data_IF_122460399612
#
_entry.id   IF_122460399612
#
_cell.length_a   1.000
_cell.length_b   1.000
_cell.length_c   1.000
_cell.angle_alpha   90.00
_cell.angle_beta   90.00
_cell.angle_gamma   90.00
#
_symmetry.space_group_name_H-M   'P 1'
#
loop_
_entity.id
_entity.type
_entity.pdbx_description
1 polymer ?
#
# COMPACT_ATOMS: atom_id res chain seq x y z
N UNK A 1 3.11 -1.43 19.25
CA UNK A 1 3.70 -0.80 19.14
C UNK A 1 4.37 0.54 17.87
N UNK A 2 3.52 1.21 17.04
CA UNK A 2 3.95 2.08 16.01
C UNK A 2 4.45 3.21 16.31
N UNK A 3 5.65 3.73 16.09
CA UNK A 3 5.90 5.26 16.18
C UNK A 3 6.24 6.04 14.78
N UNK A 4 5.55 7.08 14.92
CA UNK A 4 5.62 7.49 13.30
C UNK A 4 6.52 8.67 13.19
N UNK A 5 7.25 8.40 11.92
CA UNK A 5 8.40 9.13 11.50
C UNK A 5 8.10 10.28 10.46
N UNK A 6 8.83 10.81 10.34
CA UNK A 6 8.93 11.91 9.26
C UNK A 6 8.26 11.29 7.31
N UNK A 7 8.66 9.91 7.60
CA UNK A 7 7.70 9.55 6.09
C UNK A 7 6.21 9.56 5.93
N UNK A 8 5.60 9.39 7.55
CA UNK A 8 4.82 9.36 7.57
C UNK A 8 3.67 10.67 8.27
N UNK A 9 3.42 11.42 7.03
CA UNK A 9 2.00 12.50 7.70
C UNK A 9 1.69 12.53 8.20
N UNK A 10 1.41 13.55 9.48
CA UNK A 10 0.74 13.19 10.59
C UNK A 10 -0.96 13.27 10.04
N UNK A 11 -0.86 13.53 9.18
CA UNK A 11 -2.44 14.48 8.37
C UNK A 11 -2.96 13.52 8.27
N UNK A 12 -2.02 12.44 7.60
CA UNK A 12 -2.59 10.85 6.72
C UNK A 12 -3.02 9.80 8.06
N UNK A 13 -2.89 9.90 9.41
CA UNK A 13 -3.09 9.07 10.20
C UNK A 13 -4.03 8.59 10.46
N UNK A 14 -4.87 9.64 10.53
CA UNK A 14 -6.21 9.24 10.29
C UNK A 14 -6.69 8.45 9.54
N UNK A 15 -6.20 8.33 8.64
CA UNK A 15 -6.51 7.37 7.56
C UNK A 15 -6.30 6.27 7.55
N UNK A 16 -4.94 5.73 7.94
CA UNK A 16 -4.30 4.76 7.74
C UNK A 16 -5.10 3.77 9.20
N UNK A 17 -5.43 4.66 10.37
CA UNK A 17 -5.59 3.92 11.46
C UNK A 17 -7.41 3.88 11.73
N UNK A 18 -8.20 4.34 10.95
CA UNK A 18 -9.49 4.69 10.39
C UNK A 18 -9.47 3.62 9.23
N UNK A 19 -8.71 3.43 8.51
CA UNK A 19 -9.02 2.26 7.14
C UNK A 19 -8.85 0.98 8.05
N UNK A 20 -7.79 0.43 8.94
CA UNK A 20 -7.62 -0.32 9.64
C UNK A 20 -8.97 -1.03 10.79
N UNK A 21 -9.46 -0.07 11.13
CA UNK A 21 -10.97 0.03 11.51
C UNK A 21 -11.77 -0.46 11.06
N UNK A 22 -12.03 0.35 10.22
CA UNK A 22 -13.12 0.14 8.75
C UNK A 22 -12.87 -1.61 8.43
N UNK A 23 -11.74 -1.93 7.65
CA UNK A 23 -11.83 -3.30 7.02
C UNK A 23 -11.88 -4.37 8.32
N UNK A 24 -11.76 -4.40 9.43
CA UNK A 24 -11.15 -5.26 10.83
C UNK A 24 -12.50 -5.33 10.97
N UNK A 25 -13.10 -4.13 11.05
CA UNK A 25 -15.06 -4.59 11.63
C UNK A 25 -15.70 -4.90 10.21
N UNK A 26 -15.35 -5.21 8.99
CA UNK A 26 -16.45 -5.56 7.98
C UNK A 26 -15.25 -7.66 8.06
N UNK A 27 -14.48 -7.84 8.81
CA UNK A 27 -13.97 -9.37 8.38
C UNK A 27 -12.43 -9.64 8.03
N UNK A 28 -11.76 -8.35 7.37
CA UNK A 28 -10.51 -8.74 6.77
C UNK A 28 -9.33 -9.00 8.50
N UNK A 29 -8.33 -9.84 8.07
CA UNK A 29 -7.50 -9.84 8.73
C UNK A 29 -6.53 -8.69 9.01
N UNK A 30 -6.65 -7.72 9.55
CA UNK A 30 -5.49 -6.68 9.23
C UNK A 30 -5.24 -6.16 10.92
N UNK A 31 -4.27 -5.35 11.27
CA UNK A 31 -3.95 -4.82 12.61
C UNK A 31 -5.03 -3.69 12.92
N UNK A 32 -5.20 -3.77 14.29
CA UNK A 32 -6.72 -3.49 14.52
C UNK A 32 -5.93 -2.03 15.65
N UNK A 33 -6.34 -0.56 15.11
CA UNK A 33 -5.65 0.02 16.03
C UNK A 33 -6.55 0.05 17.79
N UNK A 34 -5.77 -0.27 18.79
CA UNK A 34 -5.86 -0.13 20.50
C UNK A 34 -6.66 1.24 20.94
N UNK A 35 -7.97 1.59 21.39
CA UNK A 35 -8.03 2.70 21.41
C UNK A 35 -7.71 3.03 23.16
N UNK A 36 -7.43 4.10 23.83
CA UNK A 36 -6.90 4.71 24.51
C UNK A 36 -7.96 4.60 25.75
N UNK A 37 -8.15 4.90 27.10
CA UNK A 37 -9.16 5.17 27.66
C UNK A 37 -10.03 6.45 27.71
N UNK A 38 -9.44 7.22 26.41
CA UNK A 38 -10.43 8.42 26.18
C UNK A 38 -10.83 8.11 24.75
N UNK A 39 -10.53 6.89 24.56
CA UNK A 39 -11.25 6.16 23.08
C UNK A 39 -10.73 6.94 21.46
N UNK A 40 -9.52 7.19 22.28
CA UNK A 40 -8.67 8.01 20.57
C UNK A 40 -7.85 6.49 20.21
N UNK A 41 -7.36 6.47 19.08
CA UNK A 41 -6.47 5.71 18.41
C UNK A 41 -5.20 6.04 17.65
N UNK A 42 -4.80 7.44 18.22
CA UNK A 42 -3.63 7.85 18.15
C UNK A 42 -2.80 8.84 19.44
N UNK A 43 -2.05 8.50 19.89
CA UNK A 43 -1.22 9.10 20.82
C UNK A 43 -0.07 10.00 20.79
N UNK A 44 0.80 10.08 21.59
CA UNK A 44 1.85 10.60 21.30
C UNK A 44 3.10 9.96 22.08
N UNK A 45 4.39 10.09 21.96
CA UNK A 45 5.37 8.67 22.83
C UNK A 45 6.49 9.89 22.10
N UNK A 46 7.06 10.43 23.18
CA UNK A 46 8.72 11.01 22.85
C UNK A 46 8.38 12.26 21.65
N UNK A 47 7.42 12.81 21.84
CA UNK A 47 7.56 14.02 20.68
C UNK A 47 6.96 13.64 19.68
N UNK A 48 6.54 12.39 19.49
CA UNK A 48 6.30 11.74 18.08
C UNK A 48 4.45 11.12 17.97
N UNK A 49 3.69 11.01 16.93
CA UNK A 49 2.47 10.65 17.16
C UNK A 49 2.93 9.13 16.91
N UNK A 50 1.84 8.36 17.76
CA UNK A 50 2.53 6.68 17.80
C UNK A 50 0.96 5.86 18.09
N UNK A 51 1.02 4.97 18.00
CA UNK A 51 -0.59 4.09 17.88
C UNK A 51 0.01 2.55 18.20
N UNK A 52 -0.69 2.23 19.34
CA UNK A 52 -1.00 0.52 19.58
C UNK A 52 -1.80 -0.19 18.13
N UNK A 53 -1.64 -1.09 17.84
CA UNK A 53 -2.06 -1.99 16.85
C UNK A 53 -1.89 -3.57 17.67
N UNK A 54 -3.61 -3.96 16.97
CA UNK A 54 -2.84 -5.80 17.46
C UNK A 54 -2.06 -6.32 16.76
N UNK A 55 -1.16 -7.61 17.39
CA UNK A 55 -0.39 -8.51 16.72
C UNK A 55 -1.59 -9.47 15.83
N UNK A 56 -0.32 -9.24 14.27
CA UNK A 56 -1.20 -11.03 14.26
C UNK A 56 0.02 -11.77 13.73
N UNK A 57 -0.74 -13.17 14.06
CA UNK A 57 0.08 -14.27 13.60
C UNK A 57 0.72 -14.48 12.45
N UNK A 58 1.57 -15.51 11.90
CA UNK A 58 2.06 -15.59 11.09
C UNK A 58 3.70 -15.56 10.29
N UNK A 59 3.56 -15.66 8.95
CA UNK A 59 5.17 -15.25 8.69
C UNK A 59 4.97 -15.38 6.94
N UNK A 60 5.88 -13.92 6.69
CA UNK A 60 5.82 -13.83 5.25
C UNK A 60 6.62 -14.82 4.31
N UNK A 61 5.89 -15.44 3.02
CA UNK A 61 6.11 -16.40 2.61
C UNK A 61 7.63 -15.93 1.29
N UNK A 62 9.10 -16.54 1.55
CA UNK A 62 10.18 -15.10 0.42
C UNK A 62 9.84 -16.13 -0.50
N UNK A 63 9.52 -17.12 -0.98
CA UNK A 63 9.59 -17.73 -2.46
C UNK A 63 7.87 -18.27 -2.33
N UNK A 64 6.67 -16.94 -3.46
CA UNK A 64 5.53 -17.44 -3.36
C UNK A 64 5.74 -18.64 -4.41
N UNK A 65 4.62 -19.42 -4.12
CA UNK A 65 3.84 -20.63 -5.25
C UNK A 65 2.88 -19.81 -5.89
N UNK A 66 2.39 -20.36 -6.84
CA UNK A 66 1.11 -20.29 -7.53
C UNK A 66 -0.37 -20.28 -6.35
N UNK A 67 -0.38 -21.08 -5.45
CA UNK A 67 -1.45 -21.41 -4.64
C UNK A 67 -1.43 -20.10 -3.51
N UNK A 68 0.01 -19.54 -3.20
CA UNK A 68 -0.06 -18.50 -2.59
C UNK A 68 -0.61 -16.94 -3.40
N UNK A 69 0.01 -16.56 -4.54
CA UNK A 69 -0.60 -15.78 -5.37
C UNK A 69 -2.52 -15.87 -5.35
N UNK A 70 -2.56 -16.85 -5.97
CA UNK A 70 -4.22 -17.31 -5.55
C UNK A 70 -4.84 -16.58 -4.27
N UNK A 71 -4.34 -17.20 -3.35
CA UNK A 71 -4.58 -16.85 -2.06
C UNK A 71 -3.90 -15.13 -1.61
N UNK A 72 -3.40 -14.35 -2.22
CA UNK A 72 -3.53 -13.04 -1.84
C UNK A 72 -4.28 -12.20 -3.04
N UNK A 73 -4.07 -12.61 -4.16
CA UNK A 73 -5.54 -12.28 -5.49
C UNK A 73 -6.78 -12.10 -4.48
N UNK A 74 -6.82 -13.41 -3.83
CA UNK A 74 -8.17 -13.16 -3.36
C UNK A 74 -8.15 -12.24 -1.89
N UNK A 75 -7.24 -12.07 -1.14
CA UNK A 75 -7.42 -10.74 -0.02
C UNK A 75 -7.58 -9.87 -0.54
N UNK A 76 -6.70 -9.53 -1.42
CA UNK A 76 -6.89 -7.87 -2.27
C UNK A 76 -8.38 -7.94 -2.87
N UNK A 77 -9.29 -8.61 -3.32
CA UNK A 77 -10.28 -9.02 -3.59
C UNK A 77 -11.20 -8.36 -2.61
N UNK A 78 -10.98 -9.11 -1.47
CA UNK A 78 -11.70 -8.47 -0.48
C UNK A 78 -11.48 -7.49 0.28
N UNK A 79 -10.06 -6.88 0.56
CA UNK A 79 -10.26 -5.69 1.03
C UNK A 79 -10.75 -4.87 0.04
N UNK A 80 -10.32 -4.37 -1.55
CA UNK A 80 -11.29 -3.85 -2.06
C UNK A 80 -12.68 -3.65 -1.99
N UNK A 81 -13.43 -5.16 -1.98
CA UNK A 81 -14.63 -4.88 -1.07
C UNK A 81 -14.91 -4.67 -0.03
N UNK A 82 -14.33 -4.99 0.84
CA UNK A 82 -14.42 -4.16 2.29
C UNK A 82 -14.36 -3.04 3.08
N UNK A 83 -13.42 -2.42 1.81
CA UNK A 83 -13.20 -0.68 1.40
C UNK A 83 -13.79 -0.30 0.96
N UNK A 84 -15.21 -0.60 0.37
CA UNK A 84 -16.34 0.17 0.16
C UNK A 84 -16.41 0.99 1.06
N UNK A 85 -17.63 2.38 0.49
CA UNK A 85 -18.27 2.86 1.94
C UNK A 85 -16.82 3.63 3.02
N UNK A 86 -15.80 3.47 3.41
CA UNK A 86 -14.52 4.09 3.88
C UNK A 86 -14.53 5.63 3.33
N UNK A 87 -14.93 6.29 4.59
CA UNK A 87 -15.41 7.84 3.98
C UNK A 87 -14.38 8.72 4.03
N UNK A 88 -13.19 8.21 4.67
CA UNK A 88 -12.00 8.89 4.41
C UNK A 88 -11.21 9.07 3.11
N UNK A 89 -11.11 10.10 3.04
CA UNK A 89 -10.07 10.31 1.38
C UNK A 89 -8.54 10.80 1.59
N UNK A 90 -7.97 9.73 0.47
CA UNK A 90 -6.26 10.15 0.51
C UNK A 90 -5.96 9.90 -0.67
N UNK A 91 -5.30 10.93 -1.40
CA UNK A 91 -4.99 10.63 -2.80
C UNK A 91 -3.42 9.78 -2.82
N UNK A 92 -3.64 8.58 -4.05
CA UNK A 92 -1.58 8.31 -4.04
C UNK A 92 -0.94 9.25 -4.87
N UNK A 93 -0.15 9.32 -3.33
CA UNK A 93 0.96 10.27 -3.45
C UNK A 93 2.13 9.23 -4.93
N UNK A 94 1.86 8.23 -5.12
CA UNK A 94 2.83 7.74 -5.82
C UNK A 94 2.34 7.10 -7.12
N UNK A 95 1.51 7.69 -7.69
CA UNK A 95 0.34 7.56 -8.46
C UNK A 95 0.69 8.62 -9.41
N UNK A 96 -0.06 8.32 -10.53
CA UNK A 96 0.40 9.38 -12.20
C UNK A 96 1.18 10.84 -12.05
N UNK A 97 -0.30 11.59 -10.95
CA UNK A 97 0.14 13.03 -10.51
C UNK A 97 1.25 12.94 -9.58
N UNK A 98 1.68 12.02 -8.80
CA UNK A 98 3.18 12.18 -7.94
C UNK A 98 4.31 11.80 -8.73
N UNK A 99 4.43 11.38 -9.89
CA UNK A 99 5.39 11.26 -10.55
C UNK A 99 6.28 11.92 -10.96
N UNK A 100 5.56 12.37 -11.86
CA UNK A 100 6.09 14.18 -12.68
C UNK A 100 6.84 14.92 -11.56
N UNK A 101 6.67 15.46 -10.41
CA UNK A 101 7.17 15.63 -9.57
C UNK A 101 8.48 15.07 -9.09
N UNK A 102 7.92 14.29 -8.87
CA UNK A 102 9.48 13.53 -8.26
C UNK A 102 10.39 13.52 -9.22
N UNK A 103 10.41 12.86 -10.52
CA UNK A 103 11.03 13.03 -11.58
C UNK A 103 12.11 14.21 -11.50
N UNK A 104 11.11 15.48 -11.73
CA UNK A 104 11.65 17.01 -11.90
C UNK A 104 12.84 17.09 -11.35
N UNK A 105 12.65 16.66 -9.61
CA UNK A 105 13.28 17.10 -8.69
C UNK A 105 14.39 16.17 -8.79
N UNK A 106 14.53 15.40 -9.62
CA UNK A 106 16.10 14.08 -9.53
C UNK A 106 16.56 14.07 -11.17
N UNK A 107 15.47 14.20 -12.46
CA UNK A 107 15.95 14.01 -13.62
C UNK A 107 17.68 14.66 -13.97
N UNK A 108 18.35 15.67 -13.41
CA UNK A 108 19.31 16.28 -13.62
C UNK A 108 20.51 15.14 -13.40
N UNK A 109 20.00 14.18 -12.16
CA UNK A 109 20.99 13.46 -11.52
C UNK A 109 20.98 11.71 -11.94
N UNK A 110 19.48 11.60 -12.69
CA UNK A 110 19.40 10.51 -13.06
C UNK A 110 20.63 9.27 -14.12
N UNK A 111 21.31 10.41 -14.53
CA UNK A 111 22.90 10.15 -15.24
C UNK A 111 23.99 9.33 -14.43
N UNK A 112 23.70 9.75 -13.33
CA UNK A 112 24.52 9.44 -11.81
C UNK A 112 24.56 7.88 -11.70
N UNK A 113 23.43 7.42 -12.02
CA UNK A 113 23.08 5.91 -11.80
C UNK A 113 23.13 5.15 -13.31
N UNK A 114 22.27 5.95 -14.53
CA UNK A 114 22.66 5.01 -15.62
C UNK A 114 22.63 6.35 -16.79
N UNK A 115 23.71 6.55 -17.87
CA UNK A 115 23.24 7.49 -18.99
C UNK A 115 22.11 8.30 -19.60
N UNK A 116 21.42 6.82 -20.09
CA UNK A 116 20.03 7.38 -20.41
C UNK A 116 18.49 7.56 -19.18
N UNK A 117 18.91 6.59 -18.25
CA UNK A 117 17.83 6.78 -17.57
C UNK A 117 16.90 7.99 -17.15
N UNK A 118 17.23 9.26 -17.29
CA UNK A 118 16.79 10.40 -17.42
C UNK A 118 15.82 10.36 -18.67
N UNK A 119 16.30 10.61 -19.66
CA UNK A 119 15.65 10.55 -20.86
C UNK A 119 14.83 9.46 -21.03
N UNK A 120 14.86 7.96 -20.85
CA UNK A 120 13.74 6.76 -20.41
C UNK A 120 12.75 7.01 -19.45
N UNK A 121 13.31 7.40 -18.37
CA UNK A 121 12.04 7.96 -17.82
C UNK A 121 10.78 8.86 -18.20
N UNK A 122 11.76 10.01 -18.63
CA UNK A 122 10.72 11.56 -18.99
C UNK A 122 9.93 10.90 -20.64
N UNK A 123 10.48 9.88 -21.06
CA UNK A 123 9.73 9.59 -22.01
C UNK A 123 8.52 8.62 -22.13
N UNK A 124 8.52 7.55 -21.13
CA UNK A 124 7.64 6.53 -20.39
C UNK A 124 6.47 7.93 -19.13
N UNK A 125 6.80 8.82 -18.59
CA UNK A 125 5.81 9.41 -18.25
C UNK A 125 5.15 9.97 -19.23
N UNK A 126 5.76 10.99 -20.34
CA UNK A 126 5.00 11.53 -21.52
C UNK A 126 3.82 10.40 -22.09
N UNK A 127 4.28 9.23 -22.23
CA UNK A 127 3.40 7.78 -22.66
C UNK A 127 2.34 7.79 -21.20
N UNK A 128 2.66 7.88 -20.64
CA UNK A 128 1.83 7.41 -19.66
C UNK A 128 0.95 8.42 -19.24
N UNK A 129 0.66 9.71 -19.36
CA UNK A 129 -0.02 10.98 -19.31
C UNK A 129 -0.99 11.11 -20.06
N UNK A 130 -0.53 10.70 -21.61
CA UNK A 130 -1.03 10.75 -23.02
C UNK A 130 -2.44 9.96 -22.80
N UNK A 131 -1.87 8.16 -22.18
CA UNK A 131 -2.10 6.91 -21.99
C UNK A 131 -2.89 6.32 -21.15
N UNK A 132 -3.05 7.22 -19.78
CA UNK A 132 -3.47 6.90 -18.70
C UNK A 132 -5.25 6.40 -18.52
N UNK A 133 -5.34 5.70 -18.17
CA UNK A 133 -6.72 4.55 -18.56
C UNK A 133 -7.39 5.86 -17.26
N UNK A 134 -8.71 6.62 -17.77
CA UNK A 134 -9.11 7.15 -17.29
C UNK A 134 -10.95 6.88 -16.60
N UNK A 135 -11.24 5.72 -17.05
CA UNK A 135 -12.65 5.25 -16.27
C UNK A 135 -12.06 3.90 -16.44
N UNK A 136 -11.65 3.24 -14.98
CA UNK A 136 -11.35 2.54 -13.93
C UNK A 136 -12.30 2.65 -12.91
N UNK A 137 -12.61 1.56 -12.42
CA UNK A 137 -13.49 1.14 -10.88
C UNK A 137 -12.18 1.87 -9.97
N UNK A 138 -12.89 2.31 -8.89
CA UNK A 138 -11.70 2.85 -7.66
C UNK A 138 -12.17 2.96 -6.71
N UNK A 139 -11.37 3.24 -5.61
CA UNK A 139 -11.25 2.61 -4.64
C UNK A 139 -10.81 2.50 -3.48
N UNK A 140 -10.75 2.53 -2.30
CA UNK A 140 -9.26 2.59 -1.30
C UNK A 140 -8.45 1.07 -1.55
N UNK A 141 -7.36 1.52 -1.79
CA UNK A 141 -6.20 0.22 -2.42
C UNK A 141 -5.31 0.41 -1.22
N UNK A 142 -4.15 -0.54 -1.28
CA UNK A 142 -2.97 -1.31 -0.53
C UNK A 142 -2.01 -0.26 -0.78
N UNK A 143 -2.29 -0.29 -2.80
CA UNK A 143 -0.85 0.28 -3.02
C UNK A 143 0.71 -0.13 -2.70
N UNK A 144 0.78 -1.47 -1.71
CA UNK A 144 2.27 -1.73 -1.60
C UNK A 144 2.04 -3.66 -1.09
N UNK A 145 0.98 -4.47 -1.42
CA UNK A 145 1.01 -5.28 -1.21
C UNK A 145 2.01 -6.62 -1.81
N UNK A 146 3.18 -6.22 -1.24
CA UNK A 146 4.24 -7.09 -1.41
C UNK A 146 4.31 -7.80 -0.57
N UNK A 147 5.32 -9.45 -0.85
CA UNK A 147 5.24 -10.61 0.01
C UNK A 147 5.28 -10.90 1.45
N UNK A 148 6.51 -9.71 2.04
CA UNK A 148 6.22 -9.07 3.47
C UNK A 148 5.25 -8.54 4.06
N UNK A 149 4.44 -7.87 3.17
CA UNK A 149 3.38 -7.34 3.82
C UNK A 149 1.68 -7.98 3.87
N UNK A 150 2.33 -9.88 3.53
CA UNK A 150 1.06 -10.64 3.75
C UNK A 150 1.63 -11.82 4.52
N UNK A 151 0.80 -12.01 5.56
CA UNK A 151 1.10 -12.96 6.67
C UNK A 151 0.36 -14.05 6.67
N UNK A 152 0.96 -15.34 6.25
CA UNK A 152 0.57 -16.49 6.25
C UNK A 152 0.62 -17.37 7.45
N UNK A 153 -0.20 -18.36 7.93
CA UNK A 153 -0.37 -19.89 8.56
C UNK A 153 -1.07 -20.71 7.98
N UNK A 154 -0.12 -21.99 8.04
CA UNK A 154 -0.52 -22.90 6.86
C UNK A 154 -1.25 -22.81 5.94
N UNK A 155 -0.24 -22.22 5.06
CA UNK A 155 -0.86 -21.59 3.60
C UNK A 155 -1.84 -21.15 3.25
N UNK A 156 -2.27 -20.39 4.05
CA UNK A 156 -3.50 -19.52 4.62
C UNK A 156 -2.95 -18.18 4.69
N UNK A 157 -3.56 -16.74 4.15
CA UNK A 157 -3.11 -15.88 4.39
C UNK A 157 -3.83 -15.52 5.99
N UNK A 158 -3.21 -15.44 6.99
CA UNK A 158 -3.76 -15.06 7.96
C UNK A 158 -3.54 -13.41 8.57
N UNK A 159 -3.66 -12.20 7.66
CA UNK A 159 -3.39 -11.24 7.51
C UNK A 159 -2.42 -10.40 6.77
N UNK A 160 -3.08 -9.39 6.17
CA UNK A 160 -2.61 -8.55 5.70
C UNK A 160 -1.87 -6.72 6.42
N UNK A 161 -0.52 -6.55 6.51
CA UNK A 161 -0.26 -5.52 7.47
C UNK A 161 0.41 -4.46 6.35
N UNK A 162 1.09 -3.10 6.84
CA UNK A 162 1.51 -1.98 6.52
C UNK A 162 0.59 -1.01 5.50
N UNK A 163 -0.67 -1.19 6.22
CA UNK A 163 -1.62 0.30 5.02
C UNK A 163 -0.55 1.54 4.82
N UNK A 164 0.62 1.42 5.52
CA UNK A 164 0.39 3.34 5.39
C UNK A 164 1.03 3.88 4.24
N UNK A 165 0.98 2.96 2.78
CA UNK A 165 0.75 3.37 1.46
C UNK A 165 -0.28 3.28 0.93
N UNK A 166 -1.62 2.80 1.45
CA UNK A 166 -2.75 2.72 1.26
C UNK A 166 -3.54 4.09 0.44
N UNK A 167 -4.41 4.33 -0.31
CA UNK A 167 -5.02 5.19 -1.01
C UNK A 167 -6.31 5.07 -1.10
N UNK A 168 -7.22 5.93 -1.96
CA UNK A 168 -7.79 5.98 -3.25
C UNK A 168 -7.05 6.28 -4.32
N UNK A 169 -7.24 5.33 -5.48
CA UNK A 169 -6.74 5.05 -6.88
C UNK A 169 -7.79 3.70 -7.50
N UNK A 170 -7.35 3.61 -8.47
CA UNK A 170 -7.33 2.87 -9.36
C UNK A 170 -7.42 1.46 -8.74
N UNK A 171 -8.62 0.11 -8.62
CA UNK A 171 -8.68 -1.07 -8.46
C UNK A 171 -7.42 -1.82 -9.07
N UNK A 172 -7.54 -1.41 -10.43
CA UNK A 172 -6.54 -1.37 -11.18
C UNK A 172 -4.84 -1.51 -10.83
N UNK A 173 -4.65 -0.49 -10.29
CA UNK A 173 -3.14 0.00 -9.89
C UNK A 173 -2.90 -0.87 -9.06
N UNK A 174 -3.85 -1.63 -7.68
CA UNK A 174 -3.31 -2.10 -7.22
C UNK A 174 -3.13 -3.95 -6.93
N UNK A 175 -4.09 -4.11 -8.46
CA UNK A 175 -3.62 -5.28 -8.96
C UNK A 175 -2.49 -5.63 -9.68
N UNK A 176 -1.95 -4.24 -10.22
CA UNK A 176 -0.74 -4.20 -11.24
C UNK A 176 0.68 -4.40 -9.77
N UNK A 177 0.28 -3.74 -8.76
CA UNK A 177 1.41 -3.80 -7.75
C UNK A 177 1.80 -5.34 -7.54
N UNK A 178 0.43 -5.83 -6.91
CA UNK A 178 0.44 -7.30 -6.52
C UNK A 178 1.02 -8.11 -7.71
N UNK A 179 0.56 -8.30 -9.21
CA UNK A 179 0.32 -8.68 -9.63
C UNK A 179 2.48 -8.54 -10.44
N UNK A 180 3.08 -7.44 -10.21
CA UNK A 180 4.55 -7.08 -10.32
C UNK A 180 5.40 -7.91 -8.54
N UNK A 181 4.88 -8.19 -7.96
CA UNK A 181 5.32 -8.56 -6.26
C UNK A 181 5.46 -9.80 -6.18
N UNK A 182 4.51 -10.86 -6.85
CA UNK A 182 3.88 -11.80 -6.89
C UNK A 182 4.03 -12.58 -7.52
N UNK A 183 3.97 -12.81 -9.02
CA UNK A 183 3.91 -13.43 -9.88
C UNK A 183 5.31 -13.66 -11.00
N UNK A 184 5.83 -12.94 -10.59
CA UNK A 184 7.53 -12.78 -11.51
C UNK A 184 8.72 -13.24 -10.44
N UNK A 185 9.72 -13.89 -11.00
CA UNK A 185 10.35 -14.42 -10.16
C UNK A 185 11.80 -13.06 -10.27
N UNK A 186 12.81 -13.42 -9.49
CA UNK A 186 14.04 -12.42 -9.62
C UNK A 186 14.41 -12.00 -10.72
N UNK A 187 14.41 -12.96 -11.25
CA UNK A 187 15.49 -12.79 -12.50
C UNK A 187 14.75 -12.09 -14.01
N UNK A 188 13.20 -11.76 -13.48
CA UNK A 188 12.09 -11.41 -14.63
C UNK A 188 11.59 -12.55 -15.14
N UNK A 189 11.44 -13.84 -15.07
CA UNK A 189 10.74 -15.14 -15.70
C UNK A 189 9.38 -15.19 -15.61
#
# INVERSE_FOLDING_TARGET
LTLYERRTAREDLPFFLGLMEHLAARGLSCPTPVRDNAGRNLGELAGRPAALVTFLEGFWVRRPATTHCAAVGRALAELHLDGEGFALKRANALGLAGWRPLYDRFADRAAEIAPDLGPLIGSELRYLEAHWPKELPSGVIHADLFPDNVLFVNDRVSGLIDFYFACNDSLAYDLAVMLNAWCFESDGA
#
